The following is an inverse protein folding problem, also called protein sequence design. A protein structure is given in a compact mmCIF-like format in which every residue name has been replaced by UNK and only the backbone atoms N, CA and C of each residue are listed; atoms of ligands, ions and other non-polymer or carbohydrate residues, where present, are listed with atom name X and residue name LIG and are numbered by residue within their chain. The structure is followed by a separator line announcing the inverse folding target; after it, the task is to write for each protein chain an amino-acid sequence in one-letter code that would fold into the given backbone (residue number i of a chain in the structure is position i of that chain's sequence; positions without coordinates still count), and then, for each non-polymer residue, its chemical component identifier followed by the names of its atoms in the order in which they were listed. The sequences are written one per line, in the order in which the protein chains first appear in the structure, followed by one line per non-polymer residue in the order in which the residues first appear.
data_IF_809960298004
#
_entry.id   IF_809960298004
#
_cell.length_a   1.000
_cell.length_b   1.000
_cell.length_c   1.000
_cell.angle_alpha   90.00
_cell.angle_beta   90.00
_cell.angle_gamma   90.00
#
_symmetry.space_group_name_H-M   'P 1'
#
loop_
_entity.id
_entity.type
_entity.pdbx_description
1 polymer ?
#
# COMPACT_ATOMS: atom_id res chain seq x y z
N UNK A 1 -64.58 -13.67 6.17
CA UNK A 1 -64.39 -13.15 4.96
C UNK A 1 -62.96 -13.17 4.55
N UNK A 2 -62.29 -13.22 4.05
CA UNK A 2 -61.07 -13.17 3.35
C UNK A 2 -61.06 -13.05 2.32
N UNK A 3 -60.44 -11.44 2.15
CA UNK A 3 -60.10 -10.51 0.61
C UNK A 3 -59.19 -11.04 0.05
N UNK A 4 -59.74 -11.32 -1.30
CA UNK A 4 -58.31 -11.97 -2.76
C UNK A 4 -57.70 -10.59 -3.02
N UNK A 5 -56.72 -10.80 -3.03
CA UNK A 5 -56.09 -9.32 -3.70
C UNK A 5 -55.56 -10.37 -5.06
N UNK A 6 -56.22 -9.91 -6.16
CA UNK A 6 -55.96 -10.17 -7.70
C UNK A 6 -54.55 -9.33 -7.92
N UNK A 7 -53.13 -10.15 -8.00
CA UNK A 7 -52.49 -9.80 -8.98
C UNK A 7 -52.35 -9.79 -10.71
N UNK A 8 -52.05 -8.37 -11.36
CA UNK A 8 -52.57 -7.77 -12.89
C UNK A 8 -51.03 -8.17 -13.11
N UNK A 9 -51.08 -9.18 -14.14
CA UNK A 9 -49.45 -9.35 -14.94
C UNK A 9 -49.51 -8.39 -15.64
N UNK A 10 -48.41 -7.27 -16.08
CA UNK A 10 -48.66 -6.69 -17.32
C UNK A 10 -47.60 -7.45 -18.15
N UNK A 11 -46.92 -7.98 -19.30
CA UNK A 11 -45.97 -8.47 -19.96
C UNK A 11 -45.58 -7.05 -20.34
N UNK A 12 -44.27 -6.96 -20.76
CA UNK A 12 -43.31 -5.82 -21.75
C UNK A 12 -42.31 -6.75 -21.92
N UNK A 13 -41.84 -7.12 -22.73
CA UNK A 13 -40.72 -7.36 -23.46
C UNK A 13 -39.93 -6.47 -23.56
N UNK A 14 -38.58 -7.20 -23.07
CA UNK A 14 -37.61 -5.99 -23.36
C UNK A 14 -36.30 -6.93 -22.62
N UNK A 15 -35.55 -7.14 -23.28
CA UNK A 15 -33.87 -7.90 -23.55
C UNK A 15 -33.00 -7.42 -22.31
N UNK A 16 -33.13 -8.43 -21.13
CA UNK A 16 -32.19 -7.61 -20.47
C UNK A 16 -30.84 -8.43 -20.36
N UNK A 17 -29.50 -7.72 -20.71
CA UNK A 17 -28.50 -7.60 -21.20
C UNK A 17 -28.18 -8.10 -19.23
N UNK A 18 -27.45 -9.62 -18.85
CA UNK A 18 -27.73 -9.79 -17.57
C UNK A 18 -25.96 -9.56 -17.67
N UNK A 19 -25.60 -8.42 -16.43
CA UNK A 19 -24.07 -8.57 -15.84
C UNK A 19 -24.28 -9.33 -14.86
N UNK A 20 -23.24 -10.28 -14.82
CA UNK A 20 -23.59 -11.30 -12.98
C UNK A 20 -22.23 -10.75 -12.84
N UNK A 21 -22.75 -10.33 -11.56
CA UNK A 21 -22.13 -9.57 -10.63
C UNK A 21 -22.18 -10.53 -9.45
N UNK A 22 -21.51 -11.27 -9.48
CA UNK A 22 -20.97 -12.42 -8.10
C UNK A 22 -21.21 -11.93 -6.88
N UNK A 23 -22.25 -11.85 -6.29
CA UNK A 23 -22.44 -11.60 -5.04
C UNK A 23 -21.55 -12.25 -3.82
N UNK A 24 -20.24 -11.51 -3.15
CA UNK A 24 -20.38 -12.26 -2.62
C UNK A 24 -20.62 -12.63 -0.86
N UNK A 25 -20.66 -13.66 -0.21
CA UNK A 25 -21.42 -14.15 0.41
C UNK A 25 -21.25 -13.47 2.21
N UNK A 26 -22.59 -12.87 2.38
CA UNK A 26 -22.73 -12.25 3.80
C UNK A 26 -22.83 -13.20 5.23
N UNK A 27 -21.81 -13.10 5.90
CA UNK A 27 -21.53 -13.41 7.55
C UNK A 27 -22.77 -12.06 7.96
N UNK A 28 -23.96 -12.83 8.93
CA UNK A 28 -24.59 -12.26 9.42
C UNK A 28 -24.39 -12.39 10.71
N UNK A 29 -24.33 -10.76 12.04
CA UNK A 29 -24.47 -11.48 13.05
C UNK A 29 -24.05 -9.80 14.06
N UNK A 30 -24.98 -8.66 14.11
CA UNK A 30 -24.36 -7.85 15.36
C UNK A 30 -24.59 -6.36 14.30
N UNK A 31 -25.69 -5.43 14.94
CA UNK A 31 -26.28 -4.28 14.89
C UNK A 31 -25.17 -2.84 15.14
N UNK A 32 -24.12 -3.24 13.88
CA UNK A 32 -23.61 -1.74 13.58
C UNK A 32 -22.73 -2.11 12.16
N UNK A 33 -23.29 -1.76 10.82
CA UNK A 33 -23.13 -2.17 9.90
C UNK A 33 -21.21 -1.72 9.49
N UNK A 34 -20.55 -2.17 10.23
CA UNK A 34 -18.98 -1.95 10.16
C UNK A 34 -18.79 -2.29 8.29
N UNK A 35 -17.55 -1.93 7.90
CA UNK A 35 -17.29 -1.64 6.40
C UNK A 35 -17.31 -3.00 5.75
N UNK A 36 -17.50 -3.26 4.62
CA UNK A 36 -17.86 -4.56 3.96
C UNK A 36 -16.35 -4.26 2.71
N UNK A 37 -15.20 -5.38 3.32
CA UNK A 37 -14.04 -4.90 2.36
C UNK A 37 -14.24 -5.95 1.07
N UNK A 38 -14.09 -5.51 -0.02
CA UNK A 38 -13.45 -6.19 -1.36
C UNK A 38 -12.64 -6.61 -1.36
N UNK A 39 -12.65 -7.85 -1.95
CA UNK A 39 -11.22 -8.61 -1.95
C UNK A 39 -10.78 -8.59 -3.57
N UNK A 40 -9.18 -8.62 -3.68
CA UNK A 40 -9.00 -8.76 -5.02
C UNK A 40 -9.12 -10.84 -5.56
N UNK A 41 -9.45 -11.25 -4.33
CA UNK A 41 -9.92 -13.05 -5.14
C UNK A 41 -11.06 -13.06 -3.79
N UNK A 42 -11.91 -13.97 -3.98
CA UNK A 42 -12.78 -14.02 -3.03
C UNK A 42 -12.33 -14.42 -1.56
N UNK A 43 -12.93 -13.97 -0.55
CA UNK A 43 -12.01 -14.32 0.93
C UNK A 43 -12.28 -15.62 1.19
N UNK A 44 -11.71 -16.58 1.00
CA UNK A 44 -12.13 -18.09 1.56
C UNK A 44 -10.52 -18.63 1.84
N UNK A 45 -11.07 -20.26 2.66
CA UNK A 45 -9.81 -20.46 2.62
C UNK A 45 -9.14 -21.58 1.49
N UNK A 46 -9.41 -21.16 0.09
CA UNK A 46 -8.82 -21.41 -1.18
C UNK A 46 -7.86 -20.56 -1.90
N UNK A 47 -8.19 -19.00 -1.33
CA UNK A 47 -7.63 -18.53 -1.99
C UNK A 47 -6.66 -17.83 -1.04
N UNK A 48 -6.86 -17.98 0.60
CA UNK A 48 -6.28 -17.49 1.78
C UNK A 48 -5.87 -18.17 3.04
N UNK A 49 -4.91 -17.94 3.44
CA UNK A 49 -4.70 -18.70 4.77
C UNK A 49 -5.25 -17.73 5.81
N UNK A 50 -6.56 -18.25 6.39
CA UNK A 50 -7.53 -17.56 7.03
C UNK A 50 -6.70 -17.70 8.65
N UNK A 51 -5.98 -17.98 8.86
CA UNK A 51 -5.55 -17.92 10.28
C UNK A 51 -4.29 -16.58 9.93
N UNK A 52 -3.59 -16.55 9.10
CA UNK A 52 -2.13 -15.12 9.07
C UNK A 52 -2.77 -14.37 7.56
N UNK A 53 -3.63 -14.44 7.45
CA UNK A 53 -4.45 -13.81 6.42
C UNK A 53 -3.43 -13.89 4.88
N UNK A 54 -2.41 -14.24 4.51
CA UNK A 54 -1.45 -14.62 3.65
C UNK A 54 -2.73 -15.19 2.49
N UNK A 55 -2.58 -14.49 0.61
CA UNK A 55 -2.73 -14.61 -0.14
C UNK A 55 -2.18 -16.54 -0.38
N UNK A 56 -2.66 -17.67 -0.49
CA UNK A 56 -2.33 -18.74 -1.01
C UNK A 56 -1.63 -18.86 -2.40
N UNK A 57 -2.00 -18.32 -3.15
CA UNK A 57 -1.54 -18.19 -4.20
C UNK A 57 -0.79 -17.15 -4.44
N UNK A 58 0.45 -17.06 -4.92
CA UNK A 58 1.61 -16.10 -5.10
C UNK A 58 2.09 -15.94 -6.60
N UNK A 59 2.01 -14.71 -7.01
CA UNK A 59 2.57 -14.60 -8.68
C UNK A 59 4.05 -14.58 -8.40
N UNK A 60 4.16 -15.16 -9.35
CA UNK A 60 5.99 -15.28 -10.04
C UNK A 60 5.99 -13.92 -11.17
N UNK A 61 7.64 -13.40 -11.31
CA UNK A 61 7.69 -12.27 -12.39
C UNK A 61 7.62 -11.01 -11.93
N UNK A 62 7.59 -10.69 -10.51
CA UNK A 62 8.05 -9.33 -10.09
C UNK A 62 9.53 -9.85 -8.96
N UNK A 63 10.68 -9.31 -9.58
CA UNK A 63 11.69 -9.81 -9.34
C UNK A 63 12.18 -8.34 -8.41
N UNK A 64 12.02 -8.79 -6.84
CA UNK A 64 12.31 -8.03 -5.83
C UNK A 64 13.77 -8.03 -5.76
N UNK A 65 14.98 -6.64 -5.98
CA UNK A 65 16.24 -7.20 -6.01
C UNK A 65 17.02 -6.90 -4.48
N UNK A 66 18.26 -7.87 -4.30
CA UNK A 66 18.54 -8.19 -2.93
C UNK A 66 19.09 -6.74 -2.56
N UNK A 67 18.87 -6.52 -1.30
CA UNK A 67 19.45 -5.24 -0.40
C UNK A 67 18.35 -4.12 -0.58
N UNK A 68 17.06 -4.39 -1.50
CA UNK A 68 16.16 -3.31 -1.64
C UNK A 68 15.64 -2.26 -0.43
N UNK A 69 15.72 -3.13 0.57
CA UNK A 69 15.62 -2.96 2.43
C UNK A 69 15.87 -2.13 2.63
N UNK A 70 17.33 -2.36 2.31
CA UNK A 70 18.69 -1.38 2.93
C UNK A 70 18.41 -0.14 2.34
N UNK A 71 18.28 -0.56 1.11
CA UNK A 71 18.06 1.03 0.22
C UNK A 71 17.14 1.67 0.90
N UNK A 72 15.84 1.14 0.98
CA UNK A 72 14.51 1.97 1.50
C UNK A 72 14.92 2.75 2.73
N UNK A 73 15.90 1.74 3.80
CA UNK A 73 15.76 2.41 5.25
C UNK A 73 17.09 3.64 5.20
N UNK A 74 18.27 3.28 4.39
CA UNK A 74 18.91 4.30 3.99
C UNK A 74 18.19 5.61 3.82
N UNK A 75 17.11 6.07 3.33
CA UNK A 75 16.38 7.00 2.73
C UNK A 75 15.60 7.52 4.20
N UNK A 76 14.85 6.75 4.20
CA UNK A 76 13.72 6.63 5.45
C UNK A 76 14.17 5.29 6.77
N UNK A 77 14.62 5.71 7.45
CA UNK A 77 15.27 4.91 8.90
C UNK A 77 14.57 4.91 9.70
N UNK A 78 14.22 3.83 10.46
CA UNK A 78 13.05 3.65 11.08
C UNK A 78 13.12 4.90 12.71
N UNK A 79 12.49 5.61 13.07
CA UNK A 79 12.13 6.40 14.22
C UNK A 79 12.81 7.70 13.76
N UNK A 80 13.22 7.91 12.33
CA UNK A 80 13.44 9.50 11.74
C UNK A 80 12.10 9.65 10.98
N UNK A 81 11.71 11.12 11.64
CA UNK A 81 10.74 12.00 11.08
C UNK A 81 11.01 12.81 9.78
N UNK A 82 10.28 12.26 8.34
CA UNK A 82 10.79 12.95 7.60
C UNK A 82 10.68 14.67 7.44
N UNK A 83 11.71 15.36 6.90
CA UNK A 83 11.60 16.67 7.33
C UNK A 83 10.98 17.02 6.43
N UNK A 84 9.67 18.44 7.22
CA UNK A 84 8.83 18.81 5.98
C UNK A 84 8.74 18.96 4.85
N UNK A 85 10.18 19.72 4.48
CA UNK A 85 11.22 19.93 3.09
C UNK A 85 11.99 18.97 2.27
N UNK A 86 11.67 17.73 2.99
CA UNK A 86 12.20 17.03 2.09
C UNK A 86 11.60 16.38 0.88
N UNK A 87 12.73 15.96 0.17
CA UNK A 87 12.36 15.86 -1.81
C UNK A 87 11.63 14.62 -1.76
N UNK A 88 11.80 13.26 -0.40
CA UNK A 88 10.78 12.75 -0.87
C UNK A 88 9.32 12.54 -0.44
N UNK A 89 8.78 13.65 -0.30
CA UNK A 89 7.74 14.07 -0.29
C UNK A 89 7.16 14.39 -1.57
N UNK A 90 6.82 13.02 -2.20
CA UNK A 90 5.97 13.14 -3.81
C UNK A 90 4.12 14.01 -3.31
N UNK A 91 4.13 14.27 -4.66
CA UNK A 91 2.73 15.02 -4.84
C UNK A 91 1.67 13.54 -5.51
N UNK A 92 0.65 13.56 -5.25
CA UNK A 92 0.00 12.53 -5.55
C UNK A 92 0.20 11.81 -7.06
N UNK A 93 0.82 12.33 -8.26
CA UNK A 93 1.45 12.38 -9.68
C UNK A 93 2.55 11.65 -9.70
N UNK A 94 3.14 11.56 -8.65
CA UNK A 94 4.65 10.93 -7.82
C UNK A 94 4.33 9.99 -6.84
N UNK A 95 2.88 10.07 -6.48
CA UNK A 95 2.58 8.74 -5.00
C UNK A 95 1.99 7.85 -5.90
N UNK A 96 1.52 7.41 -7.30
CA UNK A 96 0.42 6.86 -8.11
C UNK A 96 1.11 6.20 -8.77
N UNK A 97 0.48 4.93 -9.57
CA UNK A 97 0.60 4.90 -10.55
C UNK A 97 0.15 4.94 -12.45
N UNK A 98 0.77 5.97 -12.66
CA UNK A 98 -0.37 6.88 -13.64
C UNK A 98 -0.17 5.74 -14.84
N UNK A 99 -0.76 5.75 -15.36
CA UNK A 99 -0.36 4.65 -17.25
C UNK A 99 -0.75 5.64 -18.20
N UNK A 100 0.26 5.27 -18.98
CA UNK A 100 -0.22 5.79 -20.47
C UNK A 100 -0.11 4.80 -21.63
N UNK A 101 0.03 3.31 -21.00
CA UNK A 101 -0.19 2.04 -21.91
C UNK A 101 -1.17 1.16 -21.37
N UNK A 102 -1.83 0.06 -21.26
CA UNK A 102 -2.23 -0.97 -20.93
C UNK A 102 -0.85 -2.04 -19.83
N UNK A 103 -1.01 -1.82 -18.83
CA UNK A 103 -0.01 -3.07 -18.16
C UNK A 103 -0.58 -3.70 -16.79
N UNK A 104 0.26 -4.92 -17.07
CA UNK A 104 0.01 -5.77 -16.04
C UNK A 104 0.98 -5.27 -14.58
N UNK A 105 0.03 -5.60 -13.46
CA UNK A 105 0.55 -4.82 -12.54
C UNK A 105 0.65 -5.84 -11.24
N UNK A 106 2.10 -6.04 -10.34
CA UNK A 106 2.14 -7.26 -9.07
C UNK A 106 3.01 -6.39 -8.49
N UNK A 107 2.17 -6.63 -7.46
CA UNK A 107 3.03 -6.50 -6.00
C UNK A 107 3.40 -7.24 -5.11
N UNK A 108 4.37 -6.96 -4.49
CA UNK A 108 5.05 -7.84 -3.51
C UNK A 108 5.75 -6.96 -2.49
N UNK A 109 5.55 -8.13 -1.40
CA UNK A 109 5.99 -7.86 0.21
C UNK A 109 7.33 -7.65 -0.02
N UNK A 110 8.22 -6.38 0.29
CA UNK A 110 8.90 -5.91 0.93
C UNK A 110 9.56 -5.96 2.53
N UNK A 111 8.89 -5.06 3.49
CA UNK A 111 8.68 -5.68 4.92
C UNK A 111 7.77 -4.91 5.67
N UNK A 112 7.89 -4.51 6.49
CA UNK A 112 7.26 -3.61 7.29
C UNK A 112 8.21 -3.10 8.76
N UNK A 113 8.13 -1.97 8.95
CA UNK A 113 8.35 -1.21 10.35
C UNK A 113 7.91 -1.60 11.66
N UNK A 114 6.18 -1.48 11.15
CA UNK A 114 4.52 -1.28 11.76
C UNK A 114 4.84 -2.68 12.76
N UNK A 115 4.43 -2.02 14.38
CA UNK A 115 3.93 -1.89 15.30
C UNK A 115 2.34 -2.84 15.30
N UNK A 116 1.67 -2.37 14.42
CA UNK A 116 0.19 -2.81 14.03
C UNK A 116 0.65 -3.99 12.47
N UNK A 117 -0.80 -5.07 12.89
CA UNK A 117 -1.10 -5.59 11.72
C UNK A 117 -1.77 -5.10 10.61
N UNK A 118 -1.56 -4.77 9.71
CA UNK A 118 -2.18 -3.98 8.95
C UNK A 118 -2.62 -4.72 7.61
N UNK A 119 -3.57 -4.34 7.02
CA UNK A 119 -4.33 -4.81 5.74
C UNK A 119 -4.02 -3.81 4.62
N UNK A 120 -3.48 -4.66 4.05
CA UNK A 120 -2.98 -3.97 2.30
C UNK A 120 -4.03 -3.90 1.07
N UNK A 121 -4.44 -3.26 0.40
CA UNK A 121 -5.25 -2.82 -0.30
C UNK A 121 -4.73 -1.96 -1.67
N UNK A 122 -5.64 -2.36 -2.88
CA UNK A 122 -5.33 -1.08 -4.38
C UNK A 122 -6.41 -0.86 -4.29
N UNK A 123 -6.76 -0.09 -5.30
CA UNK A 123 -7.60 0.54 -6.36
C UNK A 123 -7.49 1.15 -7.62
N UNK A 124 -8.14 1.10 -9.12
CA UNK A 124 -7.76 1.88 -9.85
C UNK A 124 -8.46 2.85 -9.99
N UNK A 125 -8.47 3.80 -10.91
CA UNK A 125 -9.31 5.28 -11.15
C UNK A 125 -9.08 5.61 -12.81
N UNK A 126 -9.21 6.49 -12.91
CA UNK A 126 -9.62 7.84 -14.05
C UNK A 126 -8.65 8.04 -13.69
N UNK A 127 -7.46 8.44 -14.72
CA UNK A 127 -6.16 9.29 -14.01
C UNK A 127 -6.72 10.98 -14.70
N UNK A 128 -7.59 10.69 -14.90
CA UNK A 128 -8.02 12.45 -15.25
C UNK A 128 -8.91 13.04 -14.13
N UNK A 129 -9.39 12.24 -13.13
CA UNK A 129 -10.01 12.27 -11.49
C UNK A 129 -9.41 12.41 -10.75
N UNK A 130 -7.87 12.38 -10.70
CA UNK A 130 -7.06 12.39 -9.47
C UNK A 130 -7.97 13.27 -7.95
N UNK A 131 -7.35 14.08 -8.87
CA UNK A 131 -7.47 15.05 -8.20
C UNK A 131 -8.96 15.64 -7.38
N UNK A 132 -10.11 14.75 -7.91
CA UNK A 132 -11.96 14.79 -7.63
C UNK A 132 -12.01 13.34 -7.05
N UNK A 133 -11.46 12.67 -6.48
CA UNK A 133 -11.22 11.64 -5.76
C UNK A 133 -12.03 11.75 -4.47
N UNK A 134 -12.87 10.48 -4.41
CA UNK A 134 -13.60 10.87 -2.78
C UNK A 134 -13.31 9.30 -2.76
N UNK A 135 -13.38 9.08 -1.25
CA UNK A 135 -13.51 7.73 -0.33
C UNK A 135 -14.60 7.06 -1.20
N UNK A 136 -15.66 7.68 -1.70
CA UNK A 136 -17.21 6.76 -2.15
C UNK A 136 -16.75 6.82 -3.83
N UNK A 137 -15.99 7.13 -4.27
CA UNK A 137 -15.80 6.67 -5.63
C UNK A 137 -14.53 6.33 -6.75
N UNK A 138 -14.07 5.49 -5.34
CA UNK A 138 -13.24 4.33 -5.34
C UNK A 138 -13.97 3.35 -5.19
N UNK A 139 -13.22 1.79 -5.15
CA UNK A 139 -13.46 0.54 -5.31
C UNK A 139 -12.07 0.04 -4.73
N UNK A 140 -12.03 -0.32 -3.54
CA UNK A 140 -10.90 -0.72 -2.57
C UNK A 140 -10.90 -2.31 -2.71
N UNK A 141 -9.88 -2.83 -3.23
CA UNK A 141 -9.86 -4.38 -3.12
C UNK A 141 -8.41 -4.95 -2.12
N UNK A 142 -8.77 -5.52 -1.07
CA UNK A 142 -8.23 -6.17 -0.04
C UNK A 142 -7.04 -7.05 -1.29
N UNK A 143 -5.54 -6.93 -0.93
CA UNK A 143 -4.99 -7.80 -1.32
C UNK A 143 -4.18 -8.64 -0.15
N UNK A 144 -3.93 -7.95 0.68
CA UNK A 144 -3.02 -8.97 1.67
C UNK A 144 -4.00 -8.67 3.04
N UNK A 145 -4.72 -9.19 2.94
CA UNK A 145 -5.50 -9.36 4.58
C UNK A 145 -4.50 -8.76 5.97
N UNK A 146 -3.86 -9.82 5.74
CA UNK A 146 -2.67 -8.94 6.63
C UNK A 146 -1.38 -8.80 6.03
N UNK A 147 -0.71 -7.82 6.39
CA UNK A 147 0.64 -7.19 5.58
C UNK A 147 1.71 -7.25 6.24
N UNK A 148 1.77 -8.39 7.48
CA UNK A 148 2.73 -8.19 8.89
C UNK A 148 3.34 -9.44 7.82
N UNK A 149 5.16 -9.53 8.66
CA UNK A 149 5.94 -10.10 8.34
C UNK A 149 6.00 -11.66 9.10
N UNK A 150 6.89 -12.71 8.43
CA UNK A 150 6.66 -13.66 9.54
C UNK A 150 7.30 -13.96 10.66
N UNK A 151 6.61 -14.58 11.70
CA UNK A 151 6.50 -14.11 12.89
C UNK A 151 6.75 -12.84 13.82
N UNK A 152 6.00 -11.89 13.01
CA UNK A 152 5.30 -10.05 13.70
C UNK A 152 4.07 -10.14 13.53
N UNK A 153 3.36 -11.19 13.73
CA UNK A 153 1.90 -11.28 13.49
C UNK A 153 1.22 -11.47 12.18
N UNK A 154 2.54 -11.83 10.96
CA UNK A 154 1.44 -12.32 9.98
C UNK A 154 2.73 -13.75 9.42
N UNK A 155 2.60 -13.80 8.14
CA UNK A 155 3.59 -14.83 7.75
C UNK A 155 4.16 -14.49 6.32
N UNK A 156 4.10 -12.92 5.61
CA UNK A 156 4.67 -12.95 4.68
C UNK A 156 6.12 -12.71 4.58
N UNK A 157 7.22 -13.03 3.88
CA UNK A 157 8.47 -12.98 3.19
C UNK A 157 8.36 -11.97 2.12
N UNK A 158 9.99 -11.79 2.23
CA UNK A 158 10.62 -10.76 1.16
C UNK A 158 9.88 -11.52 0.05
N UNK A 159 9.22 -11.06 -1.08
CA UNK A 159 8.91 -11.20 -2.20
C UNK A 159 7.72 -11.96 -2.72
N UNK A 160 6.75 -12.24 -1.78
CA UNK A 160 5.70 -12.50 -1.74
C UNK A 160 4.60 -11.73 -2.36
N UNK A 161 4.52 -12.10 -3.66
CA UNK A 161 4.05 -11.43 -4.41
C UNK A 161 2.74 -11.62 -5.14
N UNK A 162 1.96 -10.76 -5.43
CA UNK A 162 0.29 -10.83 -5.41
C UNK A 162 0.14 -10.54 -7.34
N UNK A 163 -0.79 -10.70 -8.24
CA UNK A 163 -1.01 -10.05 -9.42
C UNK A 163 -2.18 -9.36 -9.65
N UNK A 164 -1.95 -8.15 -9.76
CA UNK A 164 -2.91 -7.46 -9.68
C UNK A 164 -4.31 -7.29 -11.07
N UNK A 165 -3.69 -7.81 -12.01
CA UNK A 165 -3.75 -8.27 -13.64
C UNK A 165 -3.60 -7.00 -14.13
N UNK A 166 -4.11 -7.21 -15.53
CA UNK A 166 -4.09 -6.01 -16.56
C UNK A 166 -4.98 -5.12 -16.02
N UNK A 167 -4.36 -3.94 -16.27
CA UNK A 167 -4.58 -2.23 -15.83
C UNK A 167 -4.45 -1.19 -17.11
N UNK A 168 -6.01 -0.70 -17.77
CA UNK A 168 -5.61 -0.20 -19.07
C UNK A 168 -4.79 0.70 -19.09
N UNK A 169 -4.53 1.98 -19.78
CA UNK A 169 -4.37 2.91 -20.54
C UNK A 169 -5.28 4.17 -20.23
N UNK A 170 -4.72 5.11 -19.11
CA UNK A 170 -5.61 5.90 -18.89
C UNK A 170 -6.11 5.80 -17.69
N UNK A 171 -5.65 4.97 -16.64
CA UNK A 171 -5.84 4.52 -15.63
C UNK A 171 -5.16 4.95 -14.44
N UNK A 172 -4.94 5.44 -13.70
CA UNK A 172 -4.16 5.21 -12.30
C UNK A 172 -4.61 4.04 -11.20
N UNK A 173 -3.56 4.10 -10.53
CA UNK A 173 -3.40 2.84 -9.25
C UNK A 173 -2.93 3.32 -8.22
N UNK A 174 -3.59 3.58 -7.11
CA UNK A 174 -3.68 4.29 -5.36
C UNK A 174 -4.11 2.88 -4.72
N UNK A 175 -2.90 3.02 -3.43
CA UNK A 175 -2.91 1.56 -2.23
C UNK A 175 -3.62 2.26 -1.28
N UNK A 176 -4.14 1.63 -0.60
CA UNK A 176 -5.19 1.90 0.55
C UNK A 176 -3.91 1.05 1.71
N UNK A 177 -3.26 1.47 2.98
CA UNK A 177 -3.54 0.30 4.19
C UNK A 177 -4.48 1.00 5.03
N UNK A 178 -5.19 0.04 5.84
CA UNK A 178 -5.96 -0.11 6.58
C UNK A 178 -5.28 -0.39 8.19
N UNK A 179 -4.92 0.57 8.87
CA UNK A 179 -4.37 0.60 10.49
C UNK A 179 -5.03 -0.28 11.06
N UNK A 180 -3.69 -0.99 11.57
CA UNK A 180 -4.34 -2.04 12.57
C UNK A 180 -5.71 -3.09 12.05
N UNK A 181 -5.55 -3.23 10.59
CA UNK A 181 -6.42 -3.29 9.69
C UNK A 181 -7.01 -5.33 10.16
N UNK A 182 -6.23 -6.10 10.60
CA UNK A 182 -5.93 -7.40 10.70
C UNK A 182 -6.93 -7.96 11.81
N UNK A 183 -7.43 -8.88 12.30
CA UNK A 183 -8.33 -9.27 13.62
C UNK A 183 -8.38 -10.67 13.23
N UNK A 184 -7.36 -11.66 13.78
CA UNK A 184 -7.32 -12.91 13.74
C UNK A 184 -7.65 -13.89 13.02
N UNK A 185 -8.90 -13.29 11.61
CA UNK A 185 -9.43 -14.51 10.42
C UNK A 185 -9.74 -13.39 9.47
N UNK A 186 -9.65 -11.99 9.81
CA UNK A 186 -10.62 -11.16 8.67
C UNK A 186 -9.85 -9.37 8.64
N UNK A 187 -10.31 -9.12 7.67
CA UNK A 187 -9.88 -7.61 8.25
C UNK A 187 -10.90 -6.60 8.68
N UNK A 188 -10.55 -6.23 9.65
CA UNK A 188 -11.63 -5.64 10.87
C UNK A 188 -12.40 -4.49 9.89
N UNK A 189 -13.72 -4.67 10.34
CA UNK A 189 -14.86 -3.75 9.69
C UNK A 189 -15.40 -2.68 10.68
N UNK A 190 -14.49 -2.26 11.68
CA UNK A 190 -14.79 -1.09 12.54
C UNK A 190 -13.71 -0.43 12.29
N UNK A 191 -13.03 -0.31 11.21
CA UNK A 191 -12.07 0.39 10.80
C UNK A 191 -13.27 1.78 10.21
N UNK A 192 -12.95 3.67 10.56
CA UNK A 192 -13.06 4.40 10.17
C UNK A 192 -12.02 5.48 9.64
N UNK A 193 -12.19 6.40 8.86
CA UNK A 193 -11.57 7.01 7.90
C UNK A 193 -10.32 7.34 8.30
N UNK A 194 -10.36 7.35 9.67
CA UNK A 194 -9.25 8.24 10.96
C UNK A 194 -8.18 6.72 10.56
N UNK A 195 -8.67 5.37 10.65
CA UNK A 195 -7.62 4.46 10.41
C UNK A 195 -7.09 3.75 8.64
N UNK A 196 -7.50 4.50 7.76
CA UNK A 196 -7.56 3.83 6.46
C UNK A 196 -7.15 5.15 5.73
N UNK A 197 -5.74 5.08 5.53
CA UNK A 197 -4.72 6.14 4.94
C UNK A 197 -4.58 5.24 3.15
N UNK A 198 -4.11 6.45 2.25
CA UNK A 198 -3.76 5.84 0.89
C UNK A 198 -2.66 6.47 0.21
N UNK A 199 -2.50 6.29 -0.99
CA UNK A 199 -1.52 7.00 -1.39
C UNK A 199 -2.06 8.33 -2.52
N UNK A 200 -3.38 9.08 -2.44
CA UNK A 200 -3.93 10.02 -2.69
C UNK A 200 -4.10 10.30 -1.62
N UNK A 201 -3.79 11.40 -1.36
CA UNK A 201 -3.61 12.67 -0.23
C UNK A 201 -5.22 13.13 0.29
N UNK A 202 -5.80 13.18 -0.96
CA UNK A 202 -6.88 13.97 -0.31
C UNK A 202 -8.06 13.48 -0.17
N UNK A 203 -8.32 11.93 -0.14
CA UNK A 203 -8.46 10.57 0.58
C UNK A 203 -8.19 10.44 2.14
N UNK A 204 -7.38 11.30 2.78
CA UNK A 204 -6.52 10.82 3.92
C UNK A 204 -7.54 11.65 4.54
N UNK A 205 -7.63 11.16 6.09
CA UNK A 205 -8.53 12.48 6.85
C UNK A 205 -7.98 13.71 7.44
N UNK A 206 -6.47 13.77 7.54
CA UNK A 206 -5.84 14.37 8.42
C UNK A 206 -5.57 16.11 7.60
N UNK A 207 -5.80 16.91 7.77
CA UNK A 207 -5.72 18.57 7.41
C UNK A 207 -3.99 18.60 6.35
N UNK A 208 -4.22 19.36 4.91
CA UNK A 208 -3.56 19.22 4.13
C UNK A 208 -2.27 20.06 4.94
N UNK A 209 -2.01 20.64 5.70
CA UNK A 209 -1.25 21.40 6.60
C UNK A 209 -0.46 20.74 6.87
N UNK A 210 1.33 21.49 6.28
CA UNK A 210 2.01 20.35 6.84
C UNK A 210 2.40 19.24 6.28
N UNK A 211 1.33 18.87 5.19
CA UNK A 211 1.41 17.99 4.41
C UNK A 211 1.09 16.55 5.43
N UNK A 212 0.54 16.61 6.62
CA UNK A 212 -0.05 15.78 7.52
C UNK A 212 -0.65 14.61 6.98
N UNK A 213 -1.50 15.33 5.74
CA UNK A 213 -2.48 13.90 5.14
C UNK A 213 -1.00 13.05 3.77
N UNK A 214 0.00 13.25 3.64
CA UNK A 214 0.85 12.77 2.75
C UNK A 214 1.25 11.55 4.10
N UNK A 215 1.03 10.26 3.60
CA UNK A 215 1.13 8.86 4.03
C UNK A 215 2.07 7.66 2.96
N UNK A 216 2.31 8.49 1.83
CA UNK A 216 3.54 7.67 0.90
C UNK A 216 5.04 8.43 0.53
N UNK A 217 5.65 7.79 0.52
CA UNK A 217 6.74 7.38 -0.19
C UNK A 217 7.27 6.58 -1.51
N UNK A 218 7.14 7.29 -2.63
CA UNK A 218 7.43 6.61 -3.66
C UNK A 218 8.96 6.81 -4.62
N UNK A 219 9.38 5.46 -4.61
CA UNK A 219 11.01 5.64 -4.84
C UNK A 219 10.70 4.71 -6.44
N UNK A 220 11.80 4.81 -6.85
CA UNK A 220 12.41 3.96 -8.41
C UNK A 220 13.75 3.51 -8.43
N UNK A 221 13.21 2.27 -8.70
CA UNK A 221 14.90 1.47 -8.74
C UNK A 221 14.70 1.47 -10.54
N UNK A 222 15.72 2.20 -11.19
CA UNK A 222 15.58 2.31 -12.97
C UNK A 222 15.82 1.26 -12.89
N UNK A 223 17.51 0.48 -12.48
CA UNK A 223 17.94 -0.76 -12.61
C UNK A 223 17.42 -2.01 -13.17
N UNK A 224 16.27 -2.03 -11.83
CA UNK A 224 15.98 -3.48 -11.65
C UNK A 224 14.55 -3.52 -11.92
N UNK A 225 14.20 -1.93 -12.48
CA UNK A 225 12.50 -1.61 -13.50
C UNK A 225 11.68 -1.88 -12.59
N UNK A 226 11.84 -1.62 -10.88
CA UNK A 226 10.60 -1.94 -9.90
C UNK A 226 10.44 -0.66 -9.04
N UNK A 227 9.53 -0.27 -8.57
CA UNK A 227 9.44 0.69 -8.25
C UNK A 227 8.90 0.93 -6.35
N UNK A 228 9.12 1.48 -5.75
CA UNK A 228 8.93 0.96 -3.93
C UNK A 228 7.47 2.15 -3.10
N UNK A 229 7.14 1.74 -2.97
CA UNK A 229 5.97 2.29 -2.18
C UNK A 229 6.25 2.17 -0.53
N UNK A 230 6.77 2.97 -0.14
CA UNK A 230 6.73 3.14 1.51
C UNK A 230 5.70 3.58 1.86
N UNK A 231 5.27 3.29 3.40
CA UNK A 231 4.04 3.92 3.72
C UNK A 231 3.84 4.32 5.59
N UNK A 232 3.60 5.14 5.77
CA UNK A 232 3.32 5.64 7.22
C UNK A 232 1.91 5.16 7.93
N UNK A 233 1.52 4.09 8.46
CA UNK A 233 0.30 3.55 8.81
C UNK A 233 -0.16 3.86 9.91
N UNK A 234 0.33 5.27 10.60
CA UNK A 234 -0.54 5.68 11.93
C UNK A 234 -1.16 7.68 11.45
N UNK A 235 -2.35 7.75 12.17
CA UNK A 235 -2.89 8.86 11.99
C UNK A 235 -1.69 9.84 12.44
N UNK A 236 -1.21 10.76 11.38
CA UNK A 236 -0.21 11.71 11.72
C UNK A 236 -0.82 12.93 11.98
N UNK A 237 -2.10 13.52 12.23
CA UNK A 237 -2.43 14.55 13.41
C UNK A 237 -2.67 14.31 14.62
N UNK A 238 -2.86 13.35 15.69
CA UNK A 238 -3.05 12.68 16.47
C UNK A 238 -3.09 11.44 17.32
N UNK A 239 -2.62 10.89 17.88
CA UNK A 239 -2.48 9.92 18.74
C UNK A 239 -3.89 8.96 19.35
N UNK A 240 -4.86 10.07 19.33
CA UNK A 240 -6.20 9.79 20.22
C UNK A 240 -6.67 9.11 18.55
N UNK A 241 -6.52 8.79 17.59
CA UNK A 241 -6.99 8.77 16.45
C UNK A 241 -6.69 7.00 16.35
N UNK A 242 -5.29 6.80 17.09
CA UNK A 242 -4.22 5.37 16.82
C UNK A 242 -4.73 4.80 17.79
N UNK A 243 -5.14 3.45 17.55
CA UNK A 243 -5.27 1.96 18.84
C UNK A 243 -3.71 2.03 19.85
N UNK A 244 -4.82 2.23 20.97
CA UNK A 244 -3.75 2.15 22.28
C UNK A 244 -2.85 3.94 22.00
N UNK A 245 -2.92 4.84 21.64
CA UNK A 245 -2.48 6.31 21.77
C UNK A 245 -1.73 6.52 21.16
N UNK A 246 -0.73 5.28 20.16
CA UNK A 246 0.61 5.71 19.21
C UNK A 246 0.58 6.99 18.73
N UNK A 247 1.74 7.56 18.49
CA UNK A 247 2.07 8.76 17.91
C UNK A 247 2.94 8.02 16.49
N UNK A 248 2.49 8.55 15.45
CA UNK A 248 3.23 8.34 14.08
C UNK A 248 4.72 9.17 14.98
N UNK A 249 6.03 8.36 14.22
CA UNK A 249 7.05 8.82 13.90
C UNK A 249 7.63 9.47 12.66
N UNK A 250 6.43 9.19 11.64
CA UNK A 250 6.39 10.10 10.58
C UNK A 250 7.70 9.71 9.30
N UNK A 251 7.99 8.18 9.81
CA UNK A 251 9.57 7.57 9.00
C UNK A 251 8.87 7.36 7.87
N UNK A 252 7.86 6.59 7.57
CA UNK A 252 7.17 6.14 6.06
C UNK A 252 7.69 4.66 6.15
N UNK A 253 8.06 3.95 6.86
CA UNK A 253 8.66 2.43 6.44
C UNK A 253 8.07 1.65 6.86
N UNK A 254 6.78 1.81 7.69
CA UNK A 254 5.60 1.25 8.37
C UNK A 254 5.08 -0.04 7.11
N UNK A 255 4.59 -0.06 6.04
CA UNK A 255 4.40 -0.81 5.08
C UNK A 255 5.13 -0.23 3.66
N UNK A 256 6.29 -1.48 3.36
CA UNK A 256 6.77 -0.78 2.30
C UNK A 256 6.51 -2.70 1.14
N UNK A 257 6.34 -2.02 -0.17
CA UNK A 257 5.67 -3.04 -1.12
C UNK A 257 6.78 -2.56 -2.65
N UNK A 258 7.10 -3.49 -3.00
CA UNK A 258 8.28 -3.27 -4.59
C UNK A 258 6.77 -3.82 -5.36
N UNK A 259 6.52 -2.92 -6.94
CA UNK A 259 5.51 -3.01 -7.63
C UNK A 259 6.37 -2.91 -8.91
N UNK A 260 6.21 -4.18 -9.62
CA UNK A 260 6.05 -4.61 -11.48
C UNK A 260 5.14 -4.23 -11.75
N UNK A 261 5.58 -3.11 -12.79
CA UNK A 261 4.71 -2.73 -13.88
C UNK A 261 5.17 -3.24 -15.47
N UNK A 262 4.30 -4.22 -16.24
CA UNK A 262 4.63 -4.59 -17.70
C UNK A 262 4.17 -4.42 -18.45
N UNK A 263 4.75 -3.64 -19.84
CA UNK A 263 5.79 -2.80 -19.86
C UNK A 263 6.21 -1.85 -18.85
N UNK A 264 7.89 -1.68 -18.47
CA UNK A 264 8.30 -0.12 -17.31
C UNK A 264 7.84 1.09 -17.75
N UNK A 265 7.55 1.17 -18.93
CA UNK A 265 7.65 2.17 -19.73
C UNK A 265 5.88 2.33 -20.11
N UNK A 266 4.81 1.71 -19.89
CA UNK A 266 3.89 1.96 -19.63
C UNK A 266 3.43 3.32 -18.48
N UNK A 267 4.32 3.39 -17.17
CA UNK A 267 4.21 4.86 -16.59
C UNK A 267 4.53 5.87 -17.10
N UNK A 268 3.78 7.10 -16.46
CA UNK A 268 3.73 8.09 -17.24
C UNK A 268 4.89 8.70 -16.15
N UNK A 269 6.34 9.58 -16.33
CA UNK A 269 6.73 10.43 -15.53
C UNK A 269 8.05 9.24 -14.41
N UNK A 270 7.77 8.27 -15.24
CA UNK A 270 9.00 7.41 -14.23
C UNK A 270 10.28 7.81 -14.12
N UNK A 271 10.44 8.58 -15.13
CA UNK A 271 11.91 9.51 -14.84
C UNK A 271 12.57 10.51 -14.04
N UNK A 272 11.41 10.87 -13.52
CA UNK A 272 10.83 11.65 -12.52
C UNK A 272 10.54 11.50 -11.26
N UNK A 273 10.43 10.39 -10.95
CA UNK A 273 10.56 9.50 -9.45
C UNK A 273 11.68 9.79 -9.17
N UNK A 274 11.68 9.48 -7.83
CA UNK A 274 12.92 9.57 -6.89
C UNK A 274 13.16 8.84 -6.58
N UNK A 275 14.90 8.58 -7.39
CA UNK A 275 15.50 7.08 -7.26
C UNK A 275 16.32 6.87 -5.98
N UNK A 276 16.12 5.60 -5.40
CA UNK A 276 16.20 5.17 -4.32
C UNK A 276 17.72 4.39 -4.11
N UNK A 277 18.20 4.83 -4.88
CA UNK A 277 19.85 4.77 -4.82
C UNK A 277 20.65 6.15 -4.49
N UNK A 278 19.85 7.42 -4.98
CA UNK A 278 20.16 8.88 -4.82
C UNK A 278 19.69 9.79 -4.00
N UNK A 279 18.31 9.32 -3.43
CA UNK A 279 16.99 10.15 -2.93
C UNK A 279 16.83 11.08 -3.53
N UNK A 280 17.62 11.71 -4.82
CA UNK A 280 17.00 12.64 -6.05
C UNK A 280 16.16 12.06 -7.05
N UNK A 281 15.35 13.14 -7.85
CA UNK A 281 14.46 12.94 -9.02
C UNK A 281 16.12 12.14 -10.58
N UNK A 282 15.33 11.02 -10.88
CA UNK A 282 16.24 10.68 -11.91
C UNK A 282 16.58 9.87 -12.13
N UNK A 283 17.00 8.91 -13.25
CA UNK A 283 17.81 7.66 -13.37
C UNK A 283 18.73 7.88 -12.78
N UNK A 284 19.60 6.69 -12.44
CA UNK A 284 20.84 6.62 -11.59
C UNK A 284 21.77 7.17 -11.76
N UNK A 285 22.87 7.69 -10.97
CA UNK A 285 23.71 9.00 -11.55
C UNK A 285 24.81 8.22 -12.44
N UNK A 286 24.45 8.60 -13.75
CA UNK A 286 25.47 7.99 -14.88
C UNK A 286 27.06 8.00 -14.26
N UNK A 287 27.76 6.79 -14.29
CA UNK A 287 28.88 6.54 -14.42
C UNK A 287 29.96 7.40 -14.89
N UNK A 288 30.35 8.27 -14.20
CA UNK A 288 31.95 9.35 -14.52
C UNK A 288 32.29 9.39 -13.13
N UNK A 289 33.08 7.80 -13.41
CA UNK A 289 34.65 8.27 -12.73
C UNK A 289 35.38 9.45 -13.07
N UNK A 290 35.27 10.29 -12.76
CA UNK A 290 36.62 10.89 -13.04
C UNK A 290 37.94 10.62 -12.43
N UNK A 291 38.63 9.63 -12.87
CA UNK A 291 39.74 9.26 -12.60
C UNK A 291 40.90 9.73 -11.55
N UNK A 292 41.47 9.30 -10.65
CA UNK A 292 42.46 9.69 -9.39
C UNK A 292 42.88 10.81 -9.74
N UNK A 293 42.89 12.17 -9.82
CA UNK A 293 43.87 12.98 -9.55
C UNK A 293 43.84 13.34 -7.74
N UNK A 294 44.98 12.44 -7.40
CA UNK A 294 44.95 12.62 -5.87
C UNK A 294 45.63 14.20 -5.23
N UNK A 295 44.73 14.91 -4.46
CA UNK A 295 45.14 15.87 -3.35
C UNK A 295 43.63 15.51 -1.97
N UNK A 296 44.02 14.80 -0.60
CA UNK A 296 44.01 15.37 0.11
C UNK A 296 42.49 15.68 0.70
N UNK A 297 41.92 14.99 1.68
CA UNK A 297 40.07 15.41 2.75
C UNK A 297 39.74 13.90 2.86
N UNK A 298 40.35 13.71 3.87
CA UNK A 298 39.32 11.85 4.74
C UNK A 298 38.75 12.71 5.30
N UNK A 299 37.44 12.81 5.18
CA UNK A 299 36.40 12.50 6.42
C UNK A 299 35.77 11.11 6.24
N UNK A 300 36.56 10.32 6.93
CA UNK A 300 36.01 9.06 7.67
C UNK A 300 34.59 9.42 8.40
N UNK A 301 33.73 9.09 7.36
CA UNK A 301 32.39 8.65 8.34
C UNK A 301 32.55 7.26 8.90
N UNK A 302 32.37 7.18 9.86
CA UNK A 302 32.65 6.45 10.68
C UNK A 302 31.66 4.78 9.93
N UNK A 303 31.92 3.86 9.67
CA UNK A 303 31.27 2.90 9.45
C UNK A 303 30.50 2.44 10.85
N UNK A 304 28.83 2.65 10.87
CA UNK A 304 28.74 1.89 11.67
C UNK A 304 28.28 0.36 11.48
N UNK A 305 29.28 -0.44 11.50
CA UNK A 305 29.63 -1.83 11.80
C UNK A 305 28.64 -1.93 13.21
N UNK A 306 26.74 -2.61 13.17
CA UNK A 306 25.85 -2.91 14.07
C UNK A 306 25.21 -4.14 13.53
N UNK A 307 25.53 -5.21 13.67
CA UNK A 307 24.45 -6.34 13.37
C UNK A 307 23.53 -5.71 14.11
N UNK A 308 22.02 -5.14 13.74
CA UNK A 308 20.52 -4.56 14.70
C UNK A 308 20.09 -6.08 15.38
N UNK A 309 20.35 -6.59 15.91
CA UNK A 309 19.69 -7.97 16.81
C UNK A 309 17.85 -7.08 16.72
N UNK A 310 16.95 -7.72 16.42
CA UNK A 310 15.63 -7.36 16.31
C UNK A 310 15.01 -7.92 18.20
N UNK A 311 15.02 -6.83 18.93
CA UNK A 311 14.44 -7.11 20.60
C UNK A 311 13.15 -6.76 20.56
N UNK A 312 12.51 -8.05 20.71
CA UNK A 312 10.67 -8.49 20.99
C UNK A 312 10.66 -7.25 21.81
N UNK A 313 9.93 -6.30 21.44
CA UNK A 313 8.83 -5.46 22.35
C UNK A 313 8.18 -6.10 23.51
N UNK A 314 8.43 -6.71 24.31
CA UNK A 314 7.56 -7.92 24.81
C UNK A 314 6.72 -6.74 25.73
N UNK A 315 5.04 -7.51 25.22
CA UNK A 315 3.57 -6.92 25.26
C UNK A 315 3.55 -7.05 26.86
N UNK A 316 3.25 -6.27 28.33
CA UNK A 316 3.27 -6.14 29.50
C UNK A 316 2.12 -7.42 29.59
N UNK A 317 2.35 -8.75 30.08
CA UNK A 317 0.95 -9.39 30.50
C UNK A 317 0.49 -8.76 31.77
N UNK A 318 -0.98 -8.29 31.39
CA UNK A 318 -1.56 -7.37 32.42
C UNK A 318 -2.37 -9.10 33.15
N UNK A 319 -2.35 -8.58 34.69
CA UNK A 319 -3.38 -9.14 35.63
C UNK A 319 -4.89 -8.54 35.24
#
# INVERSE_FOLDING_TARGET
MNMQKKILTLTLSGVLVALSVEQSALARGGSSSGKVWTYLKSYNSTNYDTNTGKPKKLASGCTVPDGIMDKVLRLLPEGNALAIDSPLFTEDTQANILLKKDANIKVAFVGEGAGYTNALGFFSFDKTKLTSLTSSSIVEKIVFPNFSAKNSGGDLSLGDTVDLGTIAAGKGVGFTVVSNGWQSNQVRSDRTDNQIFRTVKNLNPEPSSQKLNYHTVLLSDPESKVLVISIEDLNRQSSSYNDNGYVSDNDFNDAILAICVDPFDAIEGVDTLINIDTGTEGTSPTETDPTPDGTDGTEKIKGAGGRQSWSERTVPSSM
#
